data_IF_237476972441
#
_entry.id   IF_237476972441
#
_cell.length_a   1.000
_cell.length_b   1.000
_cell.length_c   1.000
_cell.angle_alpha   90.00
_cell.angle_beta   90.00
_cell.angle_gamma   90.00
#
_symmetry.space_group_name_H-M   'P 1'
#
loop_
_entity.id
_entity.type
_entity.pdbx_description
1 polymer ?
#
# COMPACT_ATOMS: atom_id res chain seq x y z
N UNK A 1 -10.23 18.73 16.74
CA UNK A 1 -10.11 17.94 15.44
C UNK A 1 -9.59 16.50 16.76
N UNK A 2 -10.17 15.72 16.33
CA UNK A 2 -10.49 14.45 17.23
C UNK A 2 -9.52 13.02 16.92
N UNK A 3 -9.54 13.30 15.74
CA UNK A 3 -9.09 12.04 14.26
C UNK A 3 -7.81 11.36 15.15
N UNK A 4 -7.05 12.15 15.61
CA UNK A 4 -5.59 11.13 15.98
C UNK A 4 -5.69 9.97 16.79
N UNK A 5 -7.03 9.43 17.19
CA UNK A 5 -7.39 8.09 17.83
C UNK A 5 -7.68 7.39 16.92
N UNK A 6 -8.43 7.78 15.91
CA UNK A 6 -8.69 6.89 14.60
C UNK A 6 -7.12 6.96 13.97
N UNK A 7 -6.51 7.86 13.55
CA UNK A 7 -5.57 7.67 12.99
C UNK A 7 -4.23 6.62 13.80
N UNK A 8 -4.54 6.80 15.16
CA UNK A 8 -3.66 5.71 16.21
C UNK A 8 -4.15 4.04 15.82
N UNK A 9 -5.40 3.93 15.17
CA UNK A 9 -6.43 2.44 14.96
C UNK A 9 -5.41 2.07 13.71
N UNK A 10 -5.64 3.24 12.98
CA UNK A 10 -5.34 3.11 11.74
C UNK A 10 -4.02 2.74 11.16
N UNK A 11 -3.17 3.57 11.95
CA UNK A 11 -1.51 2.62 12.07
C UNK A 11 -1.30 1.37 12.91
N UNK A 12 -2.21 1.09 14.03
CA UNK A 12 -1.66 0.10 14.31
C UNK A 12 -2.31 -1.52 13.51
N UNK A 13 -3.65 -0.67 13.02
CA UNK A 13 -4.07 -2.28 11.74
C UNK A 13 -2.91 -1.97 10.76
N UNK A 14 -2.74 -0.96 10.12
CA UNK A 14 -1.40 -1.18 9.07
C UNK A 14 -0.22 -1.97 9.59
N UNK A 15 0.73 -1.89 11.00
CA UNK A 15 1.11 -2.31 11.48
C UNK A 15 1.08 -3.69 11.66
N UNK A 16 0.08 -4.43 11.85
CA UNK A 16 -0.38 -5.93 12.10
C UNK A 16 -0.49 -6.44 10.56
N UNK A 17 -1.17 -5.60 9.87
CA UNK A 17 -0.92 -6.39 8.15
C UNK A 17 0.63 -6.05 8.19
N UNK A 18 2.08 -5.31 7.90
CA UNK A 18 2.80 -5.12 7.78
C UNK A 18 3.72 -6.37 8.19
N UNK A 19 3.00 -6.65 9.51
CA UNK A 19 4.10 -7.63 10.18
C UNK A 19 3.66 -9.17 9.78
N UNK A 20 2.38 -9.23 9.05
CA UNK A 20 1.86 -10.74 9.06
C UNK A 20 2.69 -10.86 7.39
N UNK A 21 2.38 -9.37 6.34
CA UNK A 21 3.29 -9.69 4.88
C UNK A 21 4.77 -9.96 4.95
N UNK A 22 5.23 -9.48 6.45
CA UNK A 22 7.08 -9.24 6.51
C UNK A 22 7.24 -10.92 6.96
N UNK A 23 6.42 -11.64 8.05
CA UNK A 23 6.16 -13.02 8.24
C UNK A 23 6.17 -14.03 7.45
N UNK A 24 4.77 -13.73 6.30
CA UNK A 24 4.32 -14.39 4.90
C UNK A 24 5.52 -14.67 4.07
N UNK A 25 6.25 -13.33 3.62
CA UNK A 25 7.68 -12.98 2.77
C UNK A 25 8.50 -13.78 3.45
N UNK A 26 9.10 -13.65 4.44
CA UNK A 26 10.63 -14.41 5.14
C UNK A 26 10.21 -15.71 4.75
N UNK A 27 8.99 -16.50 5.22
CA UNK A 27 8.79 -18.23 5.25
C UNK A 27 8.68 -18.45 4.49
N UNK A 28 8.62 -17.95 3.04
CA UNK A 28 8.54 -18.26 1.16
C UNK A 28 9.41 -17.78 0.35
N UNK A 29 10.65 -16.73 1.05
CA UNK A 29 11.39 -16.49 0.07
C UNK A 29 12.51 -16.50 1.20
N UNK A 30 12.65 -17.06 2.44
CA UNK A 30 14.34 -17.76 2.98
C UNK A 30 14.65 -18.85 2.33
N UNK A 31 15.94 -18.87 1.66
CA UNK A 31 16.52 -20.22 1.30
C UNK A 31 16.95 -21.15 2.18
N UNK A 32 16.13 -22.69 2.10
CA UNK A 32 17.21 -23.69 2.94
C UNK A 32 18.41 -23.92 3.40
N UNK A 33 18.56 -23.22 4.48
CA UNK A 33 20.05 -22.72 4.92
C UNK A 33 20.88 -24.52 4.47
N UNK A 34 22.12 -24.75 3.72
CA UNK A 34 22.91 -25.89 3.92
C UNK A 34 23.01 -26.97 5.32
N UNK A 35 23.16 -27.65 5.25
CA UNK A 35 23.48 -29.13 6.48
C UNK A 35 24.71 -28.90 6.38
N UNK A 36 25.64 -29.00 5.27
CA UNK A 36 26.98 -29.17 5.11
C UNK A 36 27.76 -27.84 4.86
N UNK A 37 28.21 -26.94 5.72
CA UNK A 37 28.34 -25.38 5.08
C UNK A 37 29.65 -25.86 4.60
N UNK A 38 30.40 -26.35 4.86
CA UNK A 38 31.96 -27.22 4.78
C UNK A 38 31.90 -27.45 3.08
N UNK A 39 30.85 -27.98 2.49
CA UNK A 39 30.93 -28.88 1.14
C UNK A 39 29.58 -28.69 0.30
N UNK A 40 29.54 -27.47 -0.16
CA UNK A 40 28.09 -27.39 -0.96
C UNK A 40 27.11 -28.10 -2.03
N UNK A 41 28.67 -29.19 -1.97
CA UNK A 41 28.40 -30.42 -2.41
C UNK A 41 27.63 -31.58 -2.04
N UNK A 42 27.82 -31.54 -0.48
CA UNK A 42 27.51 -32.66 0.04
C UNK A 42 26.44 -33.54 -0.30
N UNK A 43 26.62 -34.63 0.27
CA UNK A 43 25.54 -35.77 0.00
C UNK A 43 24.15 -35.16 0.46
N UNK A 44 24.25 -34.61 1.37
CA UNK A 44 23.19 -34.01 2.54
C UNK A 44 22.64 -32.90 1.44
N UNK A 45 23.33 -32.03 1.35
CA UNK A 45 22.94 -31.01 0.63
C UNK A 45 21.66 -31.09 -1.06
N UNK A 46 22.56 -32.59 -1.65
CA UNK A 46 22.11 -32.82 -2.57
C UNK A 46 20.38 -33.52 -2.11
N UNK A 47 20.71 -34.12 -1.36
CA UNK A 47 19.53 -35.31 -0.87
C UNK A 47 18.55 -34.17 -0.23
N UNK A 48 18.17 -33.46 -0.12
CA UNK A 48 17.41 -32.31 0.59
C UNK A 48 17.23 -31.41 -0.71
N UNK A 49 17.76 -30.97 -1.56
CA UNK A 49 17.21 -30.66 -3.00
C UNK A 49 16.45 -31.59 -3.80
N UNK A 50 16.31 -32.80 -3.45
CA UNK A 50 16.25 -33.63 -4.14
C UNK A 50 14.59 -33.98 -4.44
N UNK A 51 14.00 -33.42 -5.77
CA UNK A 51 12.66 -33.73 -6.56
C UNK A 51 12.28 -34.99 -5.82
N UNK A 52 10.62 -34.94 -5.41
CA UNK A 52 9.83 -36.29 -4.13
C UNK A 52 9.11 -37.04 -5.60
N UNK A 53 9.39 -38.09 -4.85
CA UNK A 53 9.76 -39.20 -5.83
C UNK A 53 7.99 -39.47 -6.74
N UNK A 54 7.48 -39.00 -6.31
CA UNK A 54 5.46 -38.85 -7.14
C UNK A 54 6.13 -38.56 -8.17
N UNK A 55 6.57 -37.21 -9.13
CA UNK A 55 6.96 -37.38 -10.47
C UNK A 55 7.01 -37.96 -11.03
N UNK A 56 8.11 -38.97 -10.58
CA UNK A 56 8.55 -40.10 -11.65
C UNK A 56 8.16 -41.25 -12.21
N UNK A 57 6.82 -41.33 -11.87
CA UNK A 57 5.98 -42.47 -12.02
C UNK A 57 5.25 -42.29 -13.22
N UNK A 58 4.63 -41.01 -13.22
CA UNK A 58 3.22 -40.67 -14.26
C UNK A 58 3.91 -40.43 -15.12
N UNK A 59 5.53 -39.76 -15.57
CA UNK A 59 6.07 -39.78 -17.08
C UNK A 59 6.27 -41.30 -17.86
N UNK A 60 6.90 -42.01 -16.99
CA UNK A 60 6.63 -43.19 -17.82
C UNK A 60 5.43 -44.37 -18.16
N UNK A 61 4.26 -43.88 -17.64
CA UNK A 61 3.26 -44.45 -18.17
C UNK A 61 2.84 -43.67 -19.17
N UNK A 62 3.18 -42.46 -19.50
CA UNK A 62 2.17 -41.47 -20.32
C UNK A 62 2.82 -41.98 -21.82
N UNK A 63 4.40 -42.25 -21.88
CA UNK A 63 5.09 -42.34 -23.15
C UNK A 63 4.72 -43.82 -23.58
N UNK A 64 4.14 -45.22 -22.91
CA UNK A 64 3.80 -46.43 -23.46
C UNK A 64 2.27 -46.50 -24.80
N UNK A 65 1.51 -45.88 -23.96
CA UNK A 65 0.34 -45.17 -24.87
C UNK A 65 0.01 -44.65 -26.33
N UNK A 66 1.65 -44.10 -26.39
CA UNK A 66 1.79 -42.98 -27.65
C UNK A 66 2.19 -44.12 -28.87
N UNK A 67 2.81 -44.74 -28.62
CA UNK A 67 3.44 -46.24 -29.25
C UNK A 67 2.55 -46.60 -30.04
N UNK A 68 1.42 -47.02 -29.45
CA UNK A 68 0.18 -47.91 -30.15
C UNK A 68 -0.51 -47.24 -31.03
N UNK A 69 -0.87 -45.84 -30.88
CA UNK A 69 -1.84 -45.10 -31.74
C UNK A 69 -0.61 -44.90 -33.57
N UNK A 70 0.43 -44.93 -33.20
CA UNK A 70 1.01 -44.38 -34.34
C UNK A 70 1.27 -45.32 -35.21
N UNK A 71 0.91 -46.54 -35.24
CA UNK A 71 0.91 -47.85 -35.67
C UNK A 71 -0.15 -47.97 -36.51
N UNK A 72 -1.52 -47.60 -36.39
CA UNK A 72 -2.83 -47.66 -37.05
C UNK A 72 -3.11 -46.35 -38.11
N UNK A 73 -2.05 -45.12 -38.00
CA UNK A 73 -2.20 -44.44 -38.80
C UNK A 73 -1.90 -44.38 -40.55
N UNK A 74 -0.86 -45.36 -40.19
CA UNK A 74 0.38 -45.39 -41.82
C UNK A 74 -0.79 -46.73 -43.14
N UNK A 75 -2.07 -46.66 -42.78
CA UNK A 75 -2.91 -47.35 -43.58
C UNK A 75 -3.94 -46.71 -44.70
N UNK A 76 -4.00 -45.29 -44.18
CA UNK A 76 -5.10 -44.64 -44.72
C UNK A 76 -4.74 -43.13 -45.85
N UNK A 77 -3.40 -42.93 -46.43
CA UNK A 77 -2.94 -41.71 -47.18
C UNK A 77 -2.43 -42.11 -48.33
N UNK A 78 -3.08 -42.52 -49.13
CA UNK A 78 -2.50 -42.58 -50.97
C UNK A 78 -3.42 -41.91 -51.67
N UNK A 79 -3.05 -40.49 -51.67
CA UNK A 79 -4.04 -40.17 -52.73
C UNK A 79 -3.57 -38.29 -52.76
N UNK A 80 -3.19 -37.92 -53.96
CA UNK A 80 -3.27 -36.58 -54.88
C UNK A 80 -2.86 -35.26 -53.68
N UNK A 81 -1.29 -35.00 -53.27
CA UNK A 81 -0.75 -34.29 -54.52
C UNK A 81 -1.18 -33.01 -55.03
N UNK A 82 -0.96 -31.75 -54.88
CA UNK A 82 -0.25 -30.49 -55.81
C UNK A 82 0.06 -29.52 -55.30
N UNK A 83 0.73 -28.63 -55.68
CA UNK A 83 1.00 -27.27 -55.54
C UNK A 83 1.48 -26.28 -56.60
N UNK A 84 1.53 -25.19 -56.30
CA UNK A 84 2.28 -24.11 -55.45
C UNK A 84 1.61 -22.58 -55.31
N UNK A 85 1.87 -21.34 -54.96
CA UNK A 85 2.98 -20.62 -55.51
C UNK A 85 3.48 -19.31 -54.62
N UNK A 86 4.50 -18.27 -54.60
CA UNK A 86 4.74 -17.50 -54.33
C UNK A 86 5.16 -16.83 -52.79
N UNK A 87 6.79 -17.02 -52.42
CA UNK A 87 7.52 -15.51 -52.66
C UNK A 87 6.66 -14.46 -51.77
N UNK A 88 8.02 -13.58 -51.45
CA UNK A 88 9.10 -13.58 -50.99
C UNK A 88 9.62 -13.27 -49.21
N UNK A 89 10.47 -12.77 -49.01
CA UNK A 89 11.99 -12.63 -49.05
C UNK A 89 13.02 -12.73 -48.07
N UNK A 90 13.92 -12.04 -47.49
CA UNK A 90 15.06 -12.54 -46.61
C UNK A 90 15.46 -10.69 -46.01
N UNK A 91 15.71 -11.42 -44.85
CA UNK A 91 16.86 -10.70 -43.96
C UNK A 91 17.07 -11.34 -42.41
N UNK A 92 18.31 -11.76 -42.17
CA UNK A 92 18.87 -12.41 -41.24
C UNK A 92 19.03 -11.91 -39.61
N UNK A 93 18.74 -12.65 -38.76
CA UNK A 93 19.27 -12.35 -37.30
C UNK A 93 19.32 -13.13 -36.63
N UNK A 94 20.04 -13.94 -36.53
CA UNK A 94 20.00 -15.44 -35.68
C UNK A 94 20.35 -14.67 -34.49
N UNK A 95 20.30 -15.35 -33.38
CA UNK A 95 20.18 -16.56 -32.82
C UNK A 95 18.71 -16.29 -31.95
N UNK A 96 18.31 -18.06 -31.92
CA UNK A 96 17.14 -18.14 -30.71
C UNK A 96 17.65 -19.45 -29.84
N UNK A 97 18.10 -19.40 -28.57
CA UNK A 97 17.65 -19.91 -27.43
C UNK A 97 17.73 -19.64 -26.22
N UNK A 98 16.84 -20.12 -25.49
CA UNK A 98 16.48 -21.38 -25.31
C UNK A 98 16.91 -22.03 -24.04
N UNK A 99 17.01 -21.72 -22.72
CA UNK A 99 17.41 -22.64 -21.51
C UNK A 99 18.39 -21.67 -20.66
N UNK A 100 18.23 -21.42 -20.12
CA UNK A 100 19.64 -21.00 -19.51
C UNK A 100 18.92 -20.42 -18.06
N UNK A 101 18.25 -20.70 -16.97
CA UNK A 101 17.52 -20.74 -15.53
C UNK A 101 19.21 -20.68 -14.55
N UNK A 102 20.24 -19.47 -14.56
CA UNK A 102 21.36 -19.29 -14.43
C UNK A 102 21.50 -17.91 -13.90
N UNK A 103 20.28 -17.56 -12.39
CA UNK A 103 20.56 -16.62 -11.41
C UNK A 103 21.65 -17.16 -10.45
N UNK A 104 22.22 -16.37 -9.86
CA UNK A 104 23.60 -16.92 -9.15
C UNK A 104 22.55 -16.62 -7.66
N UNK A 105 22.67 -17.70 -6.81
CA UNK A 105 22.35 -17.94 -5.65
C UNK A 105 22.53 -16.24 -4.89
N UNK A 106 23.51 -16.22 -4.76
CA UNK A 106 24.08 -15.00 -4.14
C UNK A 106 23.45 -13.75 -4.20
N UNK A 107 22.83 -13.20 -5.94
CA UNK A 107 21.81 -12.37 -6.57
C UNK A 107 20.60 -12.63 -5.55
N UNK A 108 19.97 -13.99 -5.14
CA UNK A 108 18.80 -14.25 -5.14
C UNK A 108 18.42 -13.74 -3.33
N UNK A 109 19.67 -14.33 -2.47
CA UNK A 109 19.90 -14.15 -1.24
C UNK A 109 20.02 -12.33 -0.94
N UNK A 110 21.16 -11.68 -1.93
CA UNK A 110 21.26 -10.44 -1.69
C UNK A 110 20.10 -9.77 -1.67
N UNK A 111 19.19 -9.84 -2.71
CA UNK A 111 17.57 -9.30 -2.57
C UNK A 111 16.68 -9.56 -1.54
N UNK A 112 16.63 -10.62 -1.04
CA UNK A 112 16.09 -11.20 0.39
C UNK A 112 16.53 -10.43 1.31
N UNK A 113 17.78 -10.10 1.58
CA UNK A 113 18.05 -9.48 2.50
C UNK A 113 18.01 -8.23 2.41
N UNK A 114 18.06 -7.34 1.43
CA UNK A 114 17.81 -5.68 1.29
C UNK A 114 16.57 -5.64 2.03
N UNK A 115 15.77 -6.71 0.78
CA UNK A 115 14.15 -6.42 1.31
C UNK A 115 13.87 -6.72 2.74
N UNK A 116 14.15 -7.95 3.49
CA UNK A 116 13.94 -7.73 4.75
C UNK A 116 14.59 -6.63 5.68
N UNK A 117 15.72 -5.84 5.36
CA UNK A 117 15.99 -4.36 5.69
C UNK A 117 15.07 -3.36 5.64
N UNK A 118 14.65 -3.28 4.19
CA UNK A 118 13.30 -2.63 4.15
C UNK A 118 12.11 -2.45 5.03
N UNK A 119 11.01 -4.00 4.98
CA UNK A 119 10.84 -3.94 5.44
C UNK A 119 10.65 -3.96 6.85
N UNK A 120 12.10 -4.34 7.54
CA UNK A 120 12.08 -4.00 8.89
C UNK A 120 12.52 -2.31 9.32
N UNK A 121 12.82 -1.91 8.53
CA UNK A 121 13.04 -0.01 8.62
C UNK A 121 11.83 0.62 8.33
N UNK A 122 10.54 -0.23 7.97
CA UNK A 122 9.55 0.87 7.53
C UNK A 122 9.12 0.38 8.98
N UNK A 123 8.38 -0.43 9.16
CA UNK A 123 8.49 -1.10 10.40
C UNK A 123 8.64 -0.78 12.06
N UNK A 124 10.17 0.04 12.11
CA UNK A 124 10.22 0.55 13.21
C UNK A 124 9.98 2.10 13.04
N UNK A 125 10.32 2.64 11.59
CA UNK A 125 9.34 4.07 10.95
C UNK A 125 7.79 4.14 11.79
N UNK A 126 7.28 3.23 11.58
CA UNK A 126 5.58 3.40 11.69
C UNK A 126 5.56 3.15 13.12
N UNK A 127 6.18 2.01 13.79
CA UNK A 127 6.82 1.81 15.41
C UNK A 127 6.78 3.50 16.07
N UNK A 128 7.82 3.99 15.70
CA UNK A 128 7.56 5.81 15.77
C UNK A 128 6.94 6.53 15.45
N UNK A 129 6.07 6.15 14.69
CA UNK A 129 4.69 7.10 14.35
C UNK A 129 4.10 7.08 15.28
N UNK A 130 3.99 5.56 15.58
CA UNK A 130 3.05 5.37 16.77
C UNK A 130 3.25 5.28 18.47
N UNK A 131 4.19 5.51 18.31
CA UNK A 131 4.94 6.38 19.66
C UNK A 131 4.16 7.80 19.58
N UNK A 132 4.78 8.65 18.62
CA UNK A 132 4.58 9.97 18.58
C UNK A 132 2.69 10.63 18.21
N UNK A 133 2.06 9.67 17.85
CA UNK A 133 0.75 9.55 17.75
C UNK A 133 -0.09 9.83 19.06
N UNK A 134 0.59 8.73 20.21
CA UNK A 134 0.06 8.45 21.43
C UNK A 134 0.39 10.08 22.13
N UNK A 135 1.89 10.28 22.05
CA UNK A 135 2.38 11.18 22.72
C UNK A 135 1.73 12.87 22.32
N UNK A 136 0.59 12.75 20.75
CA UNK A 136 -0.07 13.77 20.62
C UNK A 136 -1.68 13.51 20.98
N UNK A 137 -2.08 12.88 21.76
CA UNK A 137 -3.08 12.55 21.97
C UNK A 137 -3.89 13.86 22.69
N UNK A 138 -4.89 14.25 22.40
CA UNK A 138 -5.24 15.37 23.44
C UNK A 138 -6.37 14.53 24.68
N UNK A 139 -5.91 15.38 25.72
CA UNK A 139 -6.00 15.17 26.58
C UNK A 139 -5.38 13.73 27.53
N UNK A 140 -4.03 13.47 27.12
CA UNK A 140 -3.68 11.78 27.63
C UNK A 140 -2.94 12.79 29.10
N UNK A 141 -2.72 11.99 29.91
CA UNK A 141 -2.37 12.47 31.07
C UNK A 141 -3.16 13.29 32.49
N UNK A 142 -4.82 13.67 31.77
CA UNK A 142 -5.28 14.66 31.94
C UNK A 142 -6.68 14.13 33.03
N UNK A 143 -6.62 14.53 34.05
CA UNK A 143 -8.07 13.70 34.91
C UNK A 143 -9.15 13.92 34.24
N UNK A 144 -10.40 13.12 34.41
CA UNK A 144 -11.86 13.42 33.77
C UNK A 144 -12.20 14.80 34.99
N UNK A 145 -12.30 15.26 35.80
CA UNK A 145 -12.72 15.69 36.77
C UNK A 145 -11.71 17.12 36.26
N UNK A 146 -10.93 17.06 36.14
CA UNK A 146 -10.16 18.75 35.69
C UNK A 146 -10.36 18.62 34.21
N UNK A 147 -11.00 17.60 33.17
CA UNK A 147 -11.30 17.76 31.94
C UNK A 147 -12.81 18.92 32.19
N UNK A 148 -13.35 18.26 32.96
CA UNK A 148 -15.03 18.18 32.95
C UNK A 148 -14.83 20.17 33.30
N UNK A 149 -13.88 20.08 34.99
CA UNK A 149 -13.62 21.68 35.44
C UNK A 149 -13.43 22.87 34.18
N UNK A 150 -12.34 22.40 33.23
CA UNK A 150 -12.21 22.90 32.34
C UNK A 150 -13.13 23.37 31.04
N UNK A 151 -14.05 21.96 31.09
CA UNK A 151 -15.16 22.67 29.91
C UNK A 151 -16.42 23.28 30.35
N UNK A 152 -16.35 23.51 31.97
CA UNK A 152 -17.27 24.65 32.85
C UNK A 152 -16.78 25.97 32.66
N UNK A 153 -15.39 26.02 33.20
CA UNK A 153 -14.78 27.36 32.86
C UNK A 153 -14.95 28.17 31.38
N UNK A 154 -14.68 26.99 30.21
CA UNK A 154 -14.65 27.28 28.81
C UNK A 154 -16.13 27.83 28.67
N UNK A 155 -17.57 27.13 28.97
CA UNK A 155 -18.58 27.39 29.21
C UNK A 155 -18.75 28.36 29.27
N UNK A 156 -18.21 28.97 30.77
CA UNK A 156 -18.45 30.00 31.27
C UNK A 156 -17.86 31.75 30.67
N UNK A 157 -16.89 31.43 30.03
CA UNK A 157 -16.19 32.22 29.09
C UNK A 157 -16.97 32.67 27.67
N UNK A 158 -17.18 31.52 27.38
CA UNK A 158 -18.43 31.75 25.81
C UNK A 158 -19.45 32.52 26.83
N UNK A 159 -19.91 32.46 27.47
CA UNK A 159 -21.28 33.15 27.49
C UNK A 159 -20.79 34.17 28.25
N UNK A 160 -20.02 34.92 28.74
CA UNK A 160 -19.50 36.06 29.07
C UNK A 160 -19.04 36.83 27.62
N UNK A 161 -18.37 36.33 26.64
CA UNK A 161 -17.71 36.95 25.41
C UNK A 161 -19.08 36.72 24.61
N UNK A 162 -20.36 35.96 24.49
CA UNK A 162 -21.44 36.62 23.49
C UNK A 162 -22.28 37.86 24.48
N UNK A 163 -22.13 37.47 25.65
CA UNK A 163 -22.58 38.96 26.47
C UNK A 163 -22.35 40.10 26.07
N UNK A 164 -20.82 40.11 25.80
CA UNK A 164 -19.97 41.23 25.79
C UNK A 164 -20.63 41.56 23.95
N UNK A 165 -20.34 40.35 23.37
CA UNK A 165 -20.70 40.63 21.49
C UNK A 165 -21.73 40.95 21.08
N UNK A 166 -23.22 40.57 22.11
CA UNK A 166 -23.99 41.44 21.66
C UNK A 166 -24.37 42.70 22.47
N UNK A 167 -23.80 43.29 23.58
CA UNK A 167 -23.70 44.61 23.40
C UNK A 167 -23.05 45.17 22.77
N UNK A 168 -21.69 44.44 22.46
CA UNK A 168 -21.04 45.48 20.67
C UNK A 168 -22.20 45.65 19.86
N UNK A 169 -22.45 44.50 19.05
CA UNK A 169 -23.47 44.44 18.19
C UNK A 169 -24.81 45.45 18.07
N UNK A 170 -25.42 45.60 19.53
CA UNK A 170 -26.22 46.46 19.99
C UNK A 170 -25.87 48.28 19.78
N UNK A 171 -25.04 48.16 20.11
CA UNK A 171 -23.55 49.83 20.28
C UNK A 171 -23.56 50.12 18.80
N UNK A 172 -22.85 49.26 18.06
CA UNK A 172 -22.79 49.45 16.41
C UNK A 172 -24.14 49.60 15.68
N UNK A 173 -25.07 49.06 16.17
CA UNK A 173 -26.66 49.11 15.70
C UNK A 173 -27.37 50.61 15.75
N UNK A 174 -27.01 51.13 17.31
CA UNK A 174 -27.45 52.66 17.28
C UNK A 174 -26.62 53.49 16.78
N UNK A 175 -25.22 53.02 16.74
CA UNK A 175 -24.11 54.34 15.89
C UNK A 175 -24.71 54.31 14.17
N UNK A 176 -24.93 53.14 14.09
CA UNK A 176 -25.59 53.28 12.48
C UNK A 176 -26.07 53.71 11.83
N UNK A 177 -28.03 53.43 12.74
CA UNK A 177 -28.84 54.32 13.25
C UNK A 177 -28.74 56.05 12.77
N UNK A 178 -28.05 56.25 13.58
CA UNK A 178 -27.38 57.93 13.69
C UNK A 178 -26.98 58.12 12.13
N UNK A 179 -26.10 57.42 12.05
CA UNK A 179 -25.10 57.41 10.40
C UNK A 179 -26.35 57.56 9.44
N UNK A 180 -27.31 56.29 9.16
CA UNK A 180 -28.05 56.81 8.74
C UNK A 180 -29.03 58.36 8.70
N UNK A 181 -29.56 58.56 9.85
CA UNK A 181 -29.84 59.63 9.92
C UNK A 181 -29.65 60.96 9.76
N UNK A 182 -28.09 61.21 9.40
CA UNK A 182 -27.32 62.00 9.58
C UNK A 182 -27.06 62.09 7.88
N UNK A 183 -27.13 60.84 6.82
CA UNK A 183 -27.11 60.47 5.50
C UNK A 183 -28.26 61.34 4.84
N UNK A 184 -29.41 60.73 5.58
CA UNK A 184 -30.75 61.54 5.36
C UNK A 184 -30.89 62.48 5.34
N UNK A 185 -30.33 63.45 6.49
CA UNK A 185 -30.67 64.98 7.09
C UNK A 185 -29.67 65.79 5.70
N UNK A 186 -28.72 65.05 5.27
CA UNK A 186 -27.72 65.69 4.53
C UNK A 186 -28.74 65.65 2.84
N UNK A 187 -29.11 64.34 2.53
CA UNK A 187 -29.51 64.11 0.90
C UNK A 187 -30.56 65.06 1.18
N UNK A 188 -31.61 64.94 2.08
CA UNK A 188 -32.74 66.17 2.27
C UNK A 188 -32.45 67.83 1.97
N UNK A 189 -30.96 68.00 2.73
CA UNK A 189 -30.87 69.84 2.57
C UNK A 189 -29.91 69.58 1.32
N UNK A 190 -29.55 68.45 0.40
CA UNK A 190 -29.07 68.54 -0.63
C UNK A 190 -30.07 68.84 -1.60
N UNK A 191 -30.87 68.31 -1.36
CA UNK A 191 -32.57 68.44 -2.61
C UNK A 191 -33.09 69.60 -2.30
N UNK A 192 -33.32 70.07 -1.24
CA UNK A 192 -33.65 71.21 -1.12
C UNK A 192 -33.27 72.45 -1.55
N UNK A 193 -31.84 72.63 -1.23
CA UNK A 193 -30.85 73.57 -2.12
C UNK A 193 -30.55 73.18 -3.43
N UNK A 194 -31.47 73.02 -4.50
CA UNK A 194 -30.98 72.34 -4.96
C UNK A 194 -32.52 72.14 -6.44
N UNK A 195 -33.82 72.91 -5.25
CA UNK A 195 -34.88 73.22 -5.93
C UNK A 195 -34.82 74.81 -6.61
#
# INVERSE_FOLDING_TARGET
MSDRLTQLQICLDQLIQQFNATINYVNTNSEPSLLDEDDPNSYSNIAANAPVPQAQQQQQQQQQQQQQHQQQQQQQQQSQQQSPTGQAQQSQGQSNSGGSKNTTPIQEEANFDNTVNELSTDLILKSRQINMLIDSLPGIGVSPEDQLSMIYELSGDLKNIEEERIAKIKEKDALLKVLEKLIADVATGISETRM
#
